data_IF_856392988607
#
_entry.id   IF_856392988607
#
_cell.length_a   1.000
_cell.length_b   1.000
_cell.length_c   1.000
_cell.angle_alpha   90.00
_cell.angle_beta   90.00
_cell.angle_gamma   90.00
#
_symmetry.space_group_name_H-M   'P 1'
#
loop_
_entity.id
_entity.type
_entity.pdbx_description
1 polymer ?
#
# COMPACT_ATOMS: atom_id res chain seq x y z
N UNK A 1 -11.22 20.64 14.51
CA UNK A 1 -12.47 20.24 15.05
C UNK A 1 -13.22 21.37 15.26
N UNK A 2 -13.19 22.80 15.33
CA UNK A 2 -13.86 23.31 15.14
C UNK A 2 -13.92 24.57 13.88
N UNK A 3 -14.73 24.97 13.33
CA UNK A 3 -14.80 26.09 11.70
C UNK A 3 -13.64 27.44 12.32
N UNK A 4 -13.38 27.72 13.00
CA UNK A 4 -12.69 28.82 13.48
C UNK A 4 -11.09 28.72 13.47
N UNK A 5 -10.94 26.83 13.40
CA UNK A 5 -9.03 26.66 13.56
C UNK A 5 -8.53 26.86 12.26
N UNK A 6 -7.38 27.05 12.63
CA UNK A 6 -6.40 27.81 11.23
C UNK A 6 -6.34 26.68 10.65
N UNK A 7 -6.61 26.84 8.98
CA UNK A 7 -6.89 25.56 7.87
C UNK A 7 -4.80 25.19 7.44
N UNK A 8 -4.04 25.84 7.79
CA UNK A 8 -3.10 26.12 7.72
C UNK A 8 -2.03 26.11 8.92
N UNK A 9 -0.83 25.37 8.89
CA UNK A 9 0.20 25.41 10.13
C UNK A 9 1.71 25.34 9.25
N UNK A 10 2.57 25.96 9.64
CA UNK A 10 3.81 25.84 9.29
C UNK A 10 4.58 25.38 10.64
N UNK A 11 5.60 24.26 10.40
CA UNK A 11 6.63 23.98 11.61
C UNK A 11 5.86 23.16 13.05
N UNK A 12 4.58 22.27 12.07
CA UNK A 12 4.07 21.35 12.93
C UNK A 12 4.83 20.20 14.14
N UNK A 13 4.40 20.62 15.22
CA UNK A 13 4.62 20.20 16.19
C UNK A 13 3.43 19.35 17.33
N UNK A 14 3.35 18.37 16.77
CA UNK A 14 2.35 17.17 16.48
C UNK A 14 2.19 16.83 18.12
N UNK A 15 1.16 16.63 18.96
CA UNK A 15 0.78 16.24 19.72
C UNK A 15 -0.14 14.57 19.44
N UNK A 16 0.44 13.54 19.39
CA UNK A 16 -0.09 12.16 18.89
C UNK A 16 -0.88 11.84 20.53
N UNK A 17 -2.20 11.59 20.29
CA UNK A 17 -3.06 10.92 21.78
C UNK A 17 -3.49 10.14 21.65
N UNK A 18 -3.97 8.85 22.51
CA UNK A 18 -4.92 8.25 22.17
C UNK A 18 -5.76 8.21 23.89
N UNK A 19 -5.52 9.56 24.23
CA UNK A 19 -6.68 9.96 25.48
C UNK A 19 -7.65 10.79 24.90
N UNK A 20 -8.84 10.55 25.29
CA UNK A 20 -9.88 11.79 25.18
C UNK A 20 -9.64 13.22 25.38
N UNK A 21 -10.57 14.10 25.39
CA UNK A 21 -10.08 15.49 26.27
C UNK A 21 -11.76 15.19 26.67
N UNK A 22 -11.90 14.36 27.76
CA UNK A 22 -12.61 14.31 28.71
C UNK A 22 -12.71 14.52 30.16
N UNK A 23 -13.22 14.44 30.94
CA UNK A 23 -13.07 14.18 32.37
C UNK A 23 -13.36 12.99 32.62
N UNK A 24 -12.08 12.48 34.08
CA UNK A 24 -11.75 11.15 33.81
C UNK A 24 -12.98 10.45 34.34
N UNK A 25 -13.24 9.21 33.58
CA UNK A 25 -14.67 8.77 34.24
C UNK A 25 -13.62 7.58 34.31
N UNK A 26 -14.01 6.69 35.74
CA UNK A 26 -13.67 5.38 36.22
C UNK A 26 -13.95 4.49 35.14
N UNK A 27 -13.08 3.52 35.38
CA UNK A 27 -13.30 2.10 34.15
C UNK A 27 -14.55 1.18 34.85
N UNK A 28 -14.66 1.74 35.86
CA UNK A 28 -15.59 0.44 36.53
C UNK A 28 -17.21 1.28 36.42
N UNK A 29 -18.23 0.43 36.68
CA UNK A 29 -19.88 1.27 36.51
C UNK A 29 -19.71 2.11 37.97
N UNK A 30 -19.68 3.44 37.85
CA UNK A 30 -19.71 4.34 39.18
C UNK A 30 -20.98 5.00 38.61
N UNK A 31 -22.31 5.06 39.88
CA UNK A 31 -22.70 6.58 39.58
C UNK A 31 -22.51 7.23 40.53
N UNK A 32 -22.81 8.68 40.32
CA UNK A 32 -22.34 9.78 41.26
C UNK A 32 -23.84 10.19 40.81
N UNK A 33 -23.69 10.44 42.86
CA UNK A 33 -25.55 10.97 43.30
C UNK A 33 -24.92 12.31 43.32
N UNK A 34 -25.38 13.07 42.99
CA UNK A 34 -25.45 14.81 43.32
C UNK A 34 -26.44 14.89 44.17
N UNK A 35 -26.35 15.11 45.55
CA UNK A 35 -27.35 15.79 46.79
C UNK A 35 -27.75 16.77 46.71
N UNK A 36 -27.06 17.99 46.26
CA UNK A 36 -27.42 18.95 46.33
C UNK A 36 -26.95 20.24 45.16
N UNK A 37 -28.10 21.11 45.17
CA UNK A 37 -27.26 22.55 44.51
C UNK A 37 -26.04 22.60 43.96
N UNK A 38 -25.52 22.81 45.15
CA UNK A 38 -23.87 23.18 45.59
C UNK A 38 -23.20 22.42 44.96
N UNK A 39 -23.49 20.82 45.31
CA UNK A 39 -22.57 19.72 44.81
C UNK A 39 -22.33 19.78 43.20
N UNK A 40 -23.88 20.35 42.67
CA UNK A 40 -23.56 20.32 41.20
C UNK A 40 -23.10 21.43 40.73
N UNK A 41 -22.46 22.38 40.74
CA UNK A 41 -21.60 23.73 40.93
C UNK A 41 -20.44 23.34 41.22
N UNK A 42 -19.86 22.44 42.23
CA UNK A 42 -18.47 22.40 42.83
C UNK A 42 -18.40 21.15 41.26
N UNK A 43 -19.05 20.17 40.79
CA UNK A 43 -18.83 19.51 39.98
C UNK A 43 -18.68 20.13 38.52
N UNK A 44 -19.22 21.26 38.26
CA UNK A 44 -18.68 21.92 37.33
C UNK A 44 -17.64 22.57 37.11
N UNK A 45 -17.39 23.22 38.10
CA UNK A 45 -16.18 23.75 37.98
C UNK A 45 -15.46 23.11 38.45
N UNK A 46 -15.33 21.66 38.76
CA UNK A 46 -13.77 20.79 38.71
C UNK A 46 -14.08 20.10 37.04
N UNK A 47 -14.84 20.03 36.49
CA UNK A 47 -15.02 19.39 35.13
C UNK A 47 -13.43 21.05 34.13
N UNK A 48 -14.71 21.90 34.65
CA UNK A 48 -13.72 23.31 33.55
C UNK A 48 -12.33 22.77 34.23
N UNK A 49 -12.12 23.05 35.03
CA UNK A 49 -10.72 23.21 35.56
C UNK A 49 -9.55 21.71 35.21
N UNK A 50 -10.17 20.51 35.12
CA UNK A 50 -9.82 19.21 34.52
C UNK A 50 -9.53 19.82 32.92
N UNK A 51 -10.71 20.04 32.19
CA UNK A 51 -10.09 20.25 30.63
C UNK A 51 -9.24 21.72 30.85
N UNK A 52 -9.31 22.37 31.42
CA UNK A 52 -8.17 23.49 31.54
C UNK A 52 -6.80 23.25 31.78
N UNK A 53 -6.64 22.22 32.62
CA UNK A 53 -5.34 21.51 33.30
C UNK A 53 -4.61 20.73 32.20
N UNK A 54 -5.45 20.21 31.07
CA UNK A 54 -5.87 19.31 30.41
C UNK A 54 -5.09 19.60 29.31
N UNK A 55 -5.56 20.88 28.63
CA UNK A 55 -4.98 21.49 27.52
C UNK A 55 -3.87 22.43 27.74
N UNK A 56 -4.08 23.03 29.40
CA UNK A 56 -2.43 23.46 29.71
C UNK A 56 -1.41 22.89 29.25
N UNK A 57 -1.61 21.22 29.99
CA UNK A 57 -0.17 20.59 29.57
C UNK A 57 0.02 20.68 28.30
N UNK A 58 -1.11 20.16 27.27
CA UNK A 58 -0.53 20.43 25.97
C UNK A 58 -0.02 20.93 25.33
N UNK A 59 0.11 22.33 25.42
CA UNK A 59 0.27 23.62 25.88
C UNK A 59 1.59 23.71 26.19
N UNK A 60 1.99 24.06 26.94
CA UNK A 60 3.37 23.39 27.96
C UNK A 60 4.59 23.00 27.23
N UNK A 61 3.92 21.48 26.83
CA UNK A 61 4.83 21.17 25.67
C UNK A 61 5.81 21.63 24.66
N UNK A 62 4.23 22.95 23.63
CA UNK A 62 4.79 23.32 22.66
C UNK A 62 4.37 23.02 21.52
N UNK A 63 3.71 21.77 21.53
CA UNK A 63 2.84 21.47 20.64
C UNK A 63 1.79 22.17 20.12
N UNK A 64 1.66 22.49 18.63
CA UNK A 64 0.70 23.59 17.89
C UNK A 64 -0.33 22.53 17.46
N UNK A 65 -0.32 21.14 17.16
CA UNK A 65 -1.72 20.51 16.53
C UNK A 65 -1.46 19.15 17.69
N UNK A 66 -2.94 19.02 17.72
CA UNK A 66 -3.02 17.87 18.68
C UNK A 66 -3.95 17.04 17.46
N UNK A 67 -3.49 15.85 17.75
CA UNK A 67 -4.30 14.83 16.70
C UNK A 67 -4.97 13.60 18.08
N UNK A 68 -5.68 13.42 18.37
CA UNK A 68 -6.62 11.87 19.09
C UNK A 68 -7.39 11.36 18.31
N UNK A 69 -7.35 10.10 18.48
CA UNK A 69 -8.01 8.50 18.76
C UNK A 69 -9.36 9.14 18.53
N UNK A 70 -9.79 9.62 19.57
CA UNK A 70 -11.24 10.03 20.38
C UNK A 70 -11.60 10.79 19.79
N UNK A 71 -12.99 11.27 20.11
CA UNK A 71 -13.59 12.00 20.29
C UNK A 71 -13.27 13.84 21.62
N UNK A 72 -13.98 14.55 21.48
CA UNK A 72 -13.40 15.82 22.10
C UNK A 72 -14.81 16.06 23.03
N UNK A 73 -15.46 16.51 24.41
CA UNK A 73 -16.51 17.42 24.85
C UNK A 73 -16.38 18.64 23.52
N UNK A 74 -17.52 19.08 23.76
CA UNK A 74 -17.34 20.64 22.71
C UNK A 74 -17.08 21.83 23.75
N UNK A 75 -17.08 22.17 24.98
CA UNK A 75 -16.84 22.53 26.42
C UNK A 75 -14.75 22.47 26.04
N UNK A 76 -13.92 21.25 25.94
CA UNK A 76 -12.99 21.07 25.47
C UNK A 76 -12.43 21.87 24.27
N UNK A 77 -13.27 21.36 22.96
CA UNK A 77 -12.75 22.14 21.58
C UNK A 77 -13.18 23.78 21.82
N UNK A 78 -13.79 24.23 22.59
CA UNK A 78 -13.88 25.80 22.26
C UNK A 78 -12.39 26.27 23.45
N UNK A 79 -12.31 25.38 24.14
CA UNK A 79 -10.75 25.96 24.86
C UNK A 79 -9.56 25.75 24.27
N UNK A 80 -9.99 24.69 23.51
CA UNK A 80 -8.50 24.60 22.72
C UNK A 80 -8.39 25.36 21.57
N UNK A 81 -9.65 25.86 20.79
CA UNK A 81 -9.61 27.42 19.71
C UNK A 81 -9.05 28.72 20.54
N UNK A 82 -10.08 28.75 22.31
CA UNK A 82 -8.89 30.49 22.96
C UNK A 82 -7.60 30.13 23.14
N UNK A 83 -7.04 28.58 23.23
CA UNK A 83 -5.69 28.37 23.30
C UNK A 83 -4.71 28.88 21.93
N UNK A 84 -5.62 28.89 21.00
CA UNK A 84 -5.30 28.64 19.43
C UNK A 84 -4.72 27.35 19.25
N UNK A 85 -4.82 25.79 19.65
CA UNK A 85 -4.54 24.71 19.27
C UNK A 85 -5.43 24.49 18.34
N UNK A 86 -5.39 24.06 16.89
CA UNK A 86 -6.17 23.11 16.22
C UNK A 86 -5.72 21.22 16.87
N UNK A 87 -7.28 20.92 16.96
CA UNK A 87 -7.26 19.47 17.35
C UNK A 87 -7.89 19.17 16.06
N UNK A 88 -7.52 17.68 15.97
CA UNK A 88 -8.11 16.81 15.04
C UNK A 88 -9.06 15.68 15.96
N UNK A 89 -10.13 14.78 15.91
CA UNK A 89 -10.94 13.99 17.10
C UNK A 89 -11.09 12.78 15.76
N UNK A 90 -11.20 11.81 16.59
CA UNK A 90 -11.89 10.76 15.66
C UNK A 90 -10.72 9.92 14.69
N UNK A 91 -9.73 9.94 14.92
CA UNK A 91 -8.84 9.36 14.22
C UNK A 91 -8.67 7.74 14.16
N UNK A 92 -8.33 6.79 12.91
CA UNK A 92 -8.11 5.71 13.05
C UNK A 92 -6.98 5.06 13.94
N UNK A 93 -7.05 4.32 14.35
CA UNK A 93 -6.08 3.29 15.23
C UNK A 93 -4.78 3.05 14.41
N UNK A 94 -4.95 2.45 13.19
CA UNK A 94 -4.02 2.62 11.80
C UNK A 94 -3.67 3.68 11.32
N UNK A 95 -4.31 4.80 11.43
CA UNK A 95 -3.67 6.04 11.02
C UNK A 95 -2.90 6.88 12.20
N UNK A 96 -3.45 6.77 13.36
CA UNK A 96 -2.70 7.19 14.53
C UNK A 96 -1.31 6.73 14.79
N UNK A 97 -0.70 5.47 14.26
CA UNK A 97 0.39 4.64 14.17
C UNK A 97 1.22 4.60 13.27
N UNK A 98 0.45 5.14 11.30
CA UNK A 98 1.28 5.46 10.99
C UNK A 98 1.82 6.92 10.74
N UNK A 99 0.58 8.12 11.48
CA UNK A 99 1.28 9.85 11.67
C UNK A 99 2.47 9.71 12.38
N UNK A 100 2.55 8.89 13.54
CA UNK A 100 3.43 8.56 14.58
C UNK A 100 5.05 7.91 13.92
N UNK A 101 4.78 7.25 13.01
CA UNK A 101 5.84 6.75 12.21
C UNK A 101 6.22 7.88 11.12
N UNK A 102 5.50 8.57 10.41
CA UNK A 102 6.04 9.27 9.36
C UNK A 102 6.40 10.61 10.64
N UNK A 103 5.90 11.21 11.62
CA UNK A 103 6.41 12.66 11.85
C UNK A 103 7.07 11.77 13.15
N UNK A 104 7.54 11.01 13.67
CA UNK A 104 8.56 10.51 14.41
C UNK A 104 8.33 10.70 15.71
N UNK A 105 7.17 11.03 16.13
CA UNK A 105 6.45 11.16 17.12
C UNK A 105 6.05 9.52 18.07
N UNK A 106 5.80 10.11 19.51
CA UNK A 106 5.42 8.52 20.16
C UNK A 106 3.73 9.06 20.74
N UNK A 107 2.94 7.98 20.26
CA UNK A 107 2.02 7.47 20.63
C UNK A 107 1.52 8.01 22.13
N UNK A 108 1.48 9.03 22.73
CA UNK A 108 1.05 9.15 24.60
C UNK A 108 -0.58 8.37 24.98
N UNK A 109 -0.70 7.53 26.07
CA UNK A 109 -2.32 7.33 26.51
C UNK A 109 -1.99 8.01 27.17
N UNK A 110 -1.58 9.10 27.99
CA UNK A 110 -2.61 10.31 29.08
C UNK A 110 -1.32 10.93 29.05
N UNK A 111 -2.16 12.16 29.21
CA UNK A 111 -1.70 13.31 29.36
C UNK A 111 -0.61 14.09 30.19
N UNK A 112 -0.59 13.49 31.70
CA UNK A 112 0.93 13.63 32.74
C UNK A 112 2.18 13.05 31.87
N UNK A 113 1.87 12.10 30.72
CA UNK A 113 3.05 11.47 30.12
C UNK A 113 3.42 12.39 28.99
N UNK A 114 2.88 13.59 28.75
CA UNK A 114 3.31 13.91 27.43
C UNK A 114 4.34 14.85 27.64
N UNK A 115 5.59 15.07 27.19
CA UNK A 115 6.52 15.58 27.25
C UNK A 115 7.38 15.93 25.48
N UNK A 116 8.02 17.23 25.49
CA UNK A 116 8.30 17.53 24.00
C UNK A 116 9.30 16.33 23.65
N UNK A 117 10.03 15.40 23.89
CA UNK A 117 10.93 14.94 23.03
C UNK A 117 9.39 13.51 22.41
N UNK A 118 8.37 13.46 23.13
CA UNK A 118 7.53 12.54 22.42
C UNK A 118 6.61 13.13 20.93
N UNK A 119 6.74 14.47 20.99
CA UNK A 119 5.88 15.50 19.88
C UNK A 119 6.49 14.58 18.07
N UNK A 120 5.77 14.71 17.48
CA UNK A 120 6.03 14.55 15.97
C UNK A 120 6.48 15.72 15.37
N UNK A 121 6.93 16.01 14.45
CA UNK A 121 7.60 17.01 13.51
C UNK A 121 6.96 17.16 12.14
N UNK A 122 6.10 17.75 12.13
CA UNK A 122 6.21 17.70 9.94
C UNK A 122 6.58 19.55 9.92
N UNK A 123 7.00 19.75 8.39
CA UNK A 123 6.80 21.12 8.13
C UNK A 123 5.67 21.80 7.74
N UNK A 124 4.46 20.79 7.44
CA UNK A 124 3.15 21.65 6.99
C UNK A 124 2.58 21.10 7.11
N UNK A 125 0.97 21.37 8.15
CA UNK A 125 0.15 20.36 8.02
C UNK A 125 -1.12 21.81 7.40
N UNK A 126 -1.78 21.27 6.65
CA UNK A 126 -2.95 21.86 5.52
C UNK A 126 -3.83 21.25 5.14
N UNK A 127 -5.48 21.65 5.39
CA UNK A 127 -6.73 21.26 5.25
C UNK A 127 -6.63 21.56 3.66
N UNK A 128 -6.68 20.47 2.81
CA UNK A 128 -7.35 20.64 1.57
C UNK A 128 -8.38 20.05 1.48
N UNK A 129 -9.57 21.00 0.67
CA UNK A 129 -10.54 20.21 -0.33
C UNK A 129 -10.41 19.72 -1.63
N UNK A 130 -10.84 18.99 -1.51
CA UNK A 130 -10.51 18.14 -2.80
C UNK A 130 -11.83 17.92 -3.65
N UNK A 131 -12.25 18.27 -4.96
CA UNK A 131 -13.05 18.58 -5.82
C UNK A 131 -13.97 19.02 -5.52
N UNK A 132 -15.13 18.39 -6.22
CA UNK A 132 -16.76 19.38 -5.95
C UNK A 132 -17.66 18.92 -4.60
N UNK A 133 -17.09 17.61 -3.97
CA UNK A 133 -17.56 17.40 -3.06
C UNK A 133 -17.06 17.94 -1.73
N UNK A 134 -17.86 18.96 -0.93
CA UNK A 134 -17.32 19.59 0.31
C UNK A 134 -16.41 18.62 1.60
N UNK A 135 -15.78 17.44 0.74
CA UNK A 135 -15.07 16.43 1.69
C UNK A 135 -13.64 17.19 2.05
N UNK A 136 -12.93 17.54 2.89
CA UNK A 136 -11.66 18.31 3.26
C UNK A 136 -11.23 16.88 4.12
N UNK A 137 -9.49 16.82 3.81
CA UNK A 137 -8.69 16.20 4.09
C UNK A 137 -7.32 16.85 4.56
N UNK A 138 -6.70 16.21 5.95
CA UNK A 138 -5.74 17.08 6.44
C UNK A 138 -4.62 16.29 6.02
N UNK A 139 -3.98 16.87 5.06
CA UNK A 139 -2.62 16.58 4.55
C UNK A 139 -1.35 17.05 5.35
N UNK A 140 -0.32 16.26 5.64
CA UNK A 140 0.69 16.27 6.73
C UNK A 140 2.03 16.29 5.78
N UNK A 141 3.10 17.28 5.86
CA UNK A 141 3.84 17.00 4.86
C UNK A 141 5.28 17.67 5.64
N UNK A 142 6.16 17.28 4.33
CA UNK A 142 7.64 17.57 5.24
C UNK A 142 8.13 16.58 6.68
N UNK A 143 7.09 15.71 6.65
CA UNK A 143 7.98 15.02 8.02
C UNK A 143 9.20 14.10 7.93
N UNK A 144 9.99 14.21 9.11
CA UNK A 144 11.43 14.19 8.79
C UNK A 144 11.75 12.77 8.56
N UNK A 145 10.59 11.33 8.59
CA UNK A 145 10.72 10.12 8.53
C UNK A 145 10.52 10.21 7.00
N UNK A 146 10.77 9.31 5.92
CA UNK A 146 10.44 9.27 4.75
C UNK A 146 10.27 7.56 4.56
N UNK A 147 10.06 6.99 5.66
CA UNK A 147 9.45 5.32 5.82
C UNK A 147 7.80 5.23 5.70
N UNK A 148 7.42 6.25 5.48
CA UNK A 148 5.74 6.31 5.15
C UNK A 148 6.17 7.18 4.27
N UNK A 149 5.27 6.73 3.37
CA UNK A 149 4.96 7.46 1.95
C UNK A 149 3.71 7.18 1.34
N UNK A 150 2.71 8.17 1.35
CA UNK A 150 1.43 8.04 0.81
C UNK A 150 1.50 8.49 -0.77
N UNK A 151 0.70 7.66 -1.32
CA UNK A 151 0.42 8.19 -2.97
C UNK A 151 -1.18 8.35 -2.87
N UNK A 152 -1.83 9.50 -3.39
CA UNK A 152 -3.03 9.74 -3.00
C UNK A 152 -3.69 9.30 -4.31
N UNK A 153 -4.49 8.89 -4.70
CA UNK A 153 -5.01 8.32 -5.94
C UNK A 153 -6.66 8.81 -5.86
N UNK A 154 -7.22 9.55 -7.06
CA UNK A 154 -8.15 10.20 -7.05
C UNK A 154 -8.87 9.92 -8.58
N UNK A 155 -9.99 9.50 -9.00
CA UNK A 155 -11.22 8.88 -10.00
C UNK A 155 -12.01 9.10 -9.78
N UNK A 156 -12.96 9.47 -11.05
CA UNK A 156 -14.64 9.91 -11.02
C UNK A 156 -15.15 8.85 -10.63
N UNK A 157 -14.86 7.39 -10.50
CA UNK A 157 -15.63 6.63 -10.37
C UNK A 157 -14.41 5.45 -9.27
N UNK A 158 -15.63 5.10 -7.99
CA UNK A 158 -14.47 3.73 -6.93
C UNK A 158 -14.22 2.83 -8.08
N UNK A 159 -15.00 2.32 -8.87
CA UNK A 159 -14.10 0.74 -9.68
C UNK A 159 -12.54 1.41 -10.28
N UNK A 160 -12.70 2.88 -10.96
CA UNK A 160 -11.33 3.44 -11.50
C UNK A 160 -10.52 3.53 -10.24
N UNK A 161 -10.74 3.68 -9.21
CA UNK A 161 -9.65 4.41 -8.37
C UNK A 161 -8.95 3.07 -7.04
N UNK A 162 -9.97 1.92 -7.54
CA UNK A 162 -9.32 0.41 -7.05
C UNK A 162 -8.54 -0.33 -8.13
N UNK A 163 -8.65 -0.21 -9.62
CA UNK A 163 -7.96 0.19 -10.75
C UNK A 163 -6.45 0.53 -10.48
N UNK A 164 -6.77 1.27 -10.44
CA UNK A 164 -5.77 2.41 -9.95
C UNK A 164 -4.74 2.48 -9.11
N UNK A 165 -5.36 1.91 -7.85
CA UNK A 165 -5.01 1.34 -6.39
C UNK A 165 -4.26 -0.06 -6.71
N UNK A 166 -4.14 -1.16 -7.51
CA UNK A 166 -4.07 -2.12 -8.45
C UNK A 166 -3.10 -1.98 -8.96
N UNK A 167 -3.08 -1.13 -10.08
CA UNK A 167 -2.04 -0.33 -11.00
C UNK A 167 -0.50 -0.19 -10.02
N UNK A 168 -1.30 0.74 -9.47
CA UNK A 168 -0.10 0.98 -8.84
C UNK A 168 0.74 0.33 -8.16
N UNK A 169 0.36 -0.44 -7.11
CA UNK A 169 0.69 -1.76 -6.46
C UNK A 169 1.83 -2.66 -7.30
N UNK A 170 1.29 -2.97 -8.26
CA UNK A 170 2.03 -4.02 -9.26
C UNK A 170 3.11 -3.07 -9.70
N UNK A 171 3.02 -1.60 -10.48
CA UNK A 171 4.45 -1.22 -10.27
C UNK A 171 5.19 -0.78 -9.56
N UNK A 172 4.89 -1.11 -8.06
CA UNK A 172 5.51 -0.55 -7.13
C UNK A 172 6.42 -2.02 -7.38
N UNK A 173 5.59 -3.16 -6.73
CA UNK A 173 6.06 -4.56 -6.76
C UNK A 173 7.44 -4.67 -7.52
N UNK A 174 6.83 -4.50 -8.96
CA UNK A 174 7.91 -4.66 -10.16
C UNK A 174 9.16 -3.42 -9.86
N UNK A 175 9.16 -2.21 -9.12
CA UNK A 175 10.25 -1.48 -8.58
C UNK A 175 10.93 -2.05 -7.57
N UNK A 176 10.45 -2.63 -6.75
CA UNK A 176 10.83 -3.24 -5.47
C UNK A 176 11.55 -4.20 -5.67
N UNK A 177 10.99 -5.13 -6.92
CA UNK A 177 12.00 -6.36 -7.47
C UNK A 177 13.21 -6.08 -8.14
N UNK A 178 13.34 -4.92 -8.52
CA UNK A 178 14.33 -4.07 -9.57
C UNK A 178 15.37 -3.85 -8.61
N UNK A 179 15.10 -2.77 -7.34
CA UNK A 179 16.01 -2.77 -6.29
C UNK A 179 16.68 -4.00 -5.49
N UNK A 180 15.96 -4.93 -5.20
CA UNK A 180 16.37 -6.12 -5.12
C UNK A 180 17.52 -7.06 -6.00
N UNK A 181 17.16 -6.70 -6.95
CA UNK A 181 18.10 -7.28 -8.56
C UNK A 181 17.56 -6.78 -9.45
N UNK A 182 18.71 -6.09 -9.71
CA UNK A 182 19.06 -5.08 -10.92
C UNK A 182 18.95 -5.90 -12.09
N UNK A 183 18.88 -7.06 -12.41
CA UNK A 183 18.31 -7.71 -13.74
C UNK A 183 17.26 -7.77 -14.14
N UNK A 184 17.56 -7.42 -15.68
CA UNK A 184 15.90 -6.93 -16.77
C UNK A 184 16.25 -8.07 -17.48
N UNK A 185 14.90 -8.50 -17.72
CA UNK A 185 14.94 -9.60 -19.46
C UNK A 185 13.44 -8.64 -20.49
N UNK A 186 14.07 -8.43 -22.13
CA UNK A 186 13.03 -8.53 -22.35
C UNK A 186 11.60 -8.67 -22.47
N UNK A 187 10.83 -8.22 -21.99
CA UNK A 187 9.17 -9.30 -21.81
C UNK A 187 9.04 -9.77 -23.03
N UNK A 188 7.48 -9.35 -23.81
CA UNK A 188 6.21 -10.10 -24.93
C UNK A 188 6.50 -11.18 -25.30
N UNK A 189 6.81 -11.91 -24.23
CA UNK A 189 7.09 -13.61 -24.78
C UNK A 189 8.71 -13.91 -25.80
N UNK A 190 9.49 -12.79 -25.23
CA UNK A 190 10.46 -12.94 -25.88
C UNK A 190 11.42 -14.32 -24.75
N UNK A 191 11.11 -13.98 -23.58
CA UNK A 191 11.76 -14.85 -22.90
C UNK A 191 11.78 -16.31 -22.73
N UNK A 192 10.25 -16.36 -22.91
CA UNK A 192 10.00 -17.88 -22.76
C UNK A 192 10.05 -18.51 -24.50
N UNK A 193 9.94 -17.85 -25.63
CA UNK A 193 10.79 -18.17 -26.86
C UNK A 193 12.35 -18.89 -26.66
N UNK A 194 12.85 -17.88 -25.89
CA UNK A 194 14.43 -18.20 -25.72
C UNK A 194 14.69 -19.59 -24.76
N UNK A 195 14.08 -19.55 -24.15
CA UNK A 195 13.72 -20.53 -22.72
C UNK A 195 13.65 -21.69 -23.66
N UNK A 196 12.21 -21.93 -23.98
CA UNK A 196 11.91 -22.98 -25.30
C UNK A 196 13.00 -23.52 -26.14
N UNK A 197 13.68 -22.55 -26.69
CA UNK A 197 14.76 -22.87 -27.45
C UNK A 197 15.99 -23.61 -27.14
N UNK A 198 16.20 -23.01 -26.01
CA UNK A 198 17.19 -23.39 -25.33
C UNK A 198 17.02 -25.28 -24.71
N UNK A 199 15.30 -25.15 -24.29
CA UNK A 199 15.16 -26.50 -23.08
C UNK A 199 15.24 -27.41 -24.57
N UNK A 200 14.34 -26.79 -26.18
CA UNK A 200 14.12 -28.06 -26.71
C UNK A 200 16.01 -28.40 -27.59
N UNK A 201 16.71 -27.68 -27.26
CA UNK A 201 18.09 -27.99 -27.93
C UNK A 201 18.67 -28.48 -26.63
N UNK A 202 18.58 -28.83 -25.19
CA UNK A 202 19.23 -29.42 -24.43
C UNK A 202 18.54 -30.77 -24.24
N UNK A 203 17.01 -30.84 -24.12
CA UNK A 203 16.78 -32.33 -24.88
C UNK A 203 17.30 -32.85 -25.78
N UNK A 204 17.59 -32.51 -27.05
CA UNK A 204 18.15 -33.37 -28.05
C UNK A 204 19.69 -33.88 -27.50
N UNK A 205 20.02 -33.85 -26.39
CA UNK A 205 21.63 -33.97 -26.15
C UNK A 205 21.03 -35.20 -25.40
N UNK A 206 19.82 -35.20 -24.78
CA UNK A 206 19.74 -36.73 -24.12
C UNK A 206 18.62 -37.43 -24.58
N UNK A 207 19.23 -38.60 -24.04
CA UNK A 207 18.86 -39.85 -24.87
C UNK A 207 18.27 -40.54 -23.95
N UNK A 208 17.18 -39.98 -22.62
CA UNK A 208 16.88 -40.90 -21.60
C UNK A 208 15.11 -40.57 -21.96
N UNK A 209 14.19 -41.15 -21.16
CA UNK A 209 12.68 -40.58 -21.28
C UNK A 209 12.87 -38.96 -20.83
N UNK A 210 13.53 -38.57 -20.37
CA UNK A 210 13.62 -37.27 -19.65
C UNK A 210 13.53 -36.28 -20.70
N UNK A 211 13.89 -36.66 -22.12
CA UNK A 211 13.98 -35.82 -23.65
C UNK A 211 12.49 -35.82 -23.96
N UNK A 212 11.20 -36.18 -23.54
CA UNK A 212 9.94 -35.86 -23.76
C UNK A 212 8.88 -34.74 -23.17
N UNK A 213 9.45 -35.17 -21.66
CA UNK A 213 8.93 -34.33 -20.52
C UNK A 213 10.01 -32.80 -20.68
N UNK A 214 10.99 -32.70 -21.25
CA UNK A 214 11.98 -31.48 -21.49
C UNK A 214 11.41 -30.74 -22.82
N UNK A 215 11.07 -32.09 -23.90
CA UNK A 215 9.95 -31.36 -24.92
C UNK A 215 8.82 -30.89 -24.52
N UNK A 216 8.16 -31.33 -23.83
CA UNK A 216 6.86 -30.92 -23.46
C UNK A 216 6.78 -29.92 -22.38
N UNK A 217 7.53 -29.69 -22.06
CA UNK A 217 7.65 -28.42 -21.22
C UNK A 217 8.87 -27.07 -21.89
N UNK A 218 8.90 -27.52 -23.01
CA UNK A 218 9.70 -26.28 -23.59
C UNK A 218 8.20 -26.04 -24.97
N UNK A 219 7.28 -26.95 -25.54
CA UNK A 219 6.03 -26.66 -25.82
C UNK A 219 5.06 -26.02 -25.31
N UNK A 220 5.24 -26.30 -23.33
CA UNK A 220 4.43 -25.48 -22.62
C UNK A 220 5.03 -23.86 -22.55
N UNK A 221 5.94 -23.74 -22.43
CA UNK A 221 6.92 -22.48 -22.69
C UNK A 221 5.93 -21.47 -23.97
N UNK A 222 5.94 -21.91 -25.04
CA UNK A 222 5.25 -21.48 -26.03
C UNK A 222 3.98 -21.00 -25.85
N UNK A 223 2.70 -21.49 -24.73
CA UNK A 223 1.71 -21.22 -24.84
C UNK A 223 1.54 -19.53 -24.51
N UNK A 224 2.67 -19.12 -23.43
CA UNK A 224 2.50 -17.26 -23.40
C UNK A 224 2.58 -16.46 -24.49
N UNK A 225 3.66 -16.68 -25.16
CA UNK A 225 3.47 -15.91 -26.56
C UNK A 225 2.13 -16.41 -28.01
N UNK A 226 1.90 -17.67 -27.25
CA UNK A 226 0.18 -17.52 -28.86
C UNK A 226 -0.53 -16.76 -27.63
N UNK A 227 -0.96 -16.87 -26.48
CA UNK A 227 -2.16 -16.13 -25.67
C UNK A 227 -1.93 -14.38 -26.46
N UNK A 228 -0.36 -13.92 -25.86
CA UNK A 228 -0.59 -12.91 -26.29
C UNK A 228 -0.27 -12.55 -27.63
N UNK A 229 -0.13 -13.16 -29.01
CA UNK A 229 -0.71 -13.13 -30.66
C UNK A 229 -1.94 -13.24 -30.74
N UNK A 230 -2.66 -13.99 -29.83
CA UNK A 230 -4.02 -14.13 -30.06
C UNK A 230 -4.94 -13.17 -29.31
N UNK A 231 -4.65 -12.54 -28.37
CA UNK A 231 -4.89 -11.44 -27.78
C UNK A 231 -4.65 -10.12 -28.40
N UNK A 232 -4.09 -10.11 -28.88
CA UNK A 232 -3.36 -8.78 -29.92
C UNK A 232 -4.15 -8.91 -30.98
N UNK A 233 -4.43 -10.11 -31.80
CA UNK A 233 -5.46 -10.18 -32.86
C UNK A 233 -4.33 -10.80 -33.91
N UNK A 234 -3.53 -11.09 -33.85
CA UNK A 234 -2.46 -11.66 -35.10
C UNK A 234 -2.83 -13.61 -34.82
N UNK A 235 -2.10 -13.89 -36.05
CA UNK A 235 -2.43 -15.57 -36.24
C UNK A 235 -1.29 -15.98 -35.25
N UNK A 236 -1.52 -16.73 -34.52
CA UNK A 236 -0.73 -17.12 -33.31
C UNK A 236 0.57 -17.74 -33.58
N UNK A 237 0.21 -19.22 -34.50
CA UNK A 237 1.19 -20.14 -35.06
C UNK A 237 1.39 -19.40 -35.69
N UNK A 238 1.59 -18.41 -37.04
CA UNK A 238 2.14 -17.86 -37.92
C UNK A 238 3.47 -16.70 -37.38
N UNK A 239 3.01 -16.11 -36.31
CA UNK A 239 3.58 -15.05 -35.52
C UNK A 239 5.13 -15.48 -34.71
N UNK A 240 4.45 -16.85 -33.68
CA UNK A 240 5.50 -17.31 -33.14
C UNK A 240 6.32 -17.97 -33.88
N UNK A 241 6.04 -18.98 -35.23
CA UNK A 241 6.81 -19.23 -35.71
C UNK A 241 8.29 -18.64 -36.15
N UNK A 242 7.72 -17.36 -37.20
CA UNK A 242 8.46 -16.42 -37.25
C UNK A 242 9.32 -15.47 -36.02
N UNK A 243 8.73 -15.35 -35.48
CA UNK A 243 9.59 -14.62 -34.36
C UNK A 243 10.77 -16.13 -33.61
N UNK A 244 10.43 -17.06 -33.53
CA UNK A 244 11.27 -18.31 -33.11
C UNK A 244 12.66 -18.52 -34.34
N UNK A 245 12.12 -18.53 -35.78
CA UNK A 245 12.94 -18.46 -36.54
C UNK A 245 13.86 -17.84 -36.69
N UNK A 246 13.70 -15.94 -36.48
CA UNK A 246 14.36 -14.95 -36.61
C UNK A 246 15.16 -15.20 -35.05
N UNK A 247 14.88 -15.55 -33.94
CA UNK A 247 15.31 -15.52 -32.40
C UNK A 247 16.84 -16.80 -33.30
N UNK A 248 16.83 -17.54 -33.78
CA UNK A 248 17.80 -18.52 -33.77
C UNK A 248 18.28 -18.04 -34.96
N UNK A 249 17.98 -17.15 -36.53
CA UNK A 249 19.23 -16.97 -37.11
C UNK A 249 19.73 -15.92 -37.00
N UNK A 250 18.97 -14.67 -36.23
CA UNK A 250 19.56 -13.59 -35.59
C UNK A 250 20.54 -13.97 -34.08
N UNK A 251 20.30 -14.18 -33.41
CA UNK A 251 20.56 -15.10 -32.32
C UNK A 251 20.26 -13.94 -31.07
N UNK A 252 19.13 -12.90 -31.86
CA UNK A 252 19.04 -12.05 -30.66
C UNK A 252 17.42 -12.42 -30.45
N UNK A 253 17.54 -12.43 -28.16
CA UNK A 253 17.05 -13.04 -27.79
C UNK A 253 15.87 -11.91 -27.14
N UNK A 254 15.70 -10.80 -27.84
CA UNK A 254 15.22 -9.62 -27.59
C UNK A 254 13.99 -9.45 -28.52
N UNK A 255 14.02 -10.71 -29.02
CA UNK A 255 12.61 -10.61 -30.66
C UNK A 255 11.44 -11.26 -29.71
N UNK A 256 10.31 -10.49 -29.10
CA UNK A 256 8.90 -11.04 -28.92
C UNK A 256 7.88 -10.47 -30.02
N UNK A 257 6.55 -10.69 -29.60
CA UNK A 257 5.70 -10.23 -30.13
C UNK A 257 5.28 -8.80 -29.59
N UNK A 258 4.59 -8.11 -30.81
CA UNK A 258 4.10 -7.07 -31.23
C UNK A 258 2.94 -6.32 -30.42
N UNK A 259 2.55 -6.97 -29.54
CA UNK A 259 1.46 -6.30 -28.89
C UNK A 259 0.72 -5.42 -29.19
N UNK A 260 1.55 -4.25 -29.45
CA UNK A 260 0.96 -2.48 -29.54
C UNK A 260 0.86 -2.11 -31.38
N UNK A 261 1.29 -3.31 -32.22
CA UNK A 261 1.28 -2.78 -33.21
C UNK A 261 2.17 -1.97 -34.19
N UNK A 262 3.55 -1.50 -33.42
CA UNK A 262 4.19 -0.81 -33.81
C UNK A 262 5.20 -1.06 -35.19
N UNK A 263 5.08 -2.04 -35.11
CA UNK A 263 5.68 -2.73 -36.90
C UNK A 263 7.23 -2.77 -36.40
N UNK A 264 7.63 -3.09 -35.39
CA UNK A 264 8.59 -3.92 -34.91
C UNK A 264 8.74 -5.27 -33.85
N UNK A 265 9.31 -6.11 -33.86
CA UNK A 265 9.53 -6.87 -32.83
C UNK A 265 10.39 -7.38 -31.88
N UNK A 266 11.74 -6.07 -31.68
CA UNK A 266 12.38 -5.50 -30.56
C UNK A 266 12.13 -5.34 -29.79
N UNK A 267 12.09 -5.81 -28.66
CA UNK A 267 11.39 -5.51 -27.11
C UNK A 267 11.99 -4.65 -26.50
N UNK A 268 13.50 -4.24 -27.15
CA UNK A 268 14.44 -2.91 -26.61
C UNK A 268 13.52 -2.40 -26.86
N UNK A 269 13.56 -1.56 -28.27
CA UNK A 269 13.19 -0.40 -29.31
C UNK A 269 11.77 -0.34 -28.50
N UNK A 270 10.55 -1.30 -28.40
CA UNK A 270 9.67 -1.01 -27.76
C UNK A 270 9.20 -0.36 -26.42
N UNK A 271 10.76 -0.61 -25.25
CA UNK A 271 10.57 -0.66 -24.23
C UNK A 271 9.83 -1.30 -23.24
N UNK A 272 9.24 -2.61 -24.11
CA UNK A 272 8.94 -3.81 -23.20
C UNK A 272 9.71 -4.78 -22.04
N UNK A 273 9.98 -4.15 -20.87
CA UNK A 273 11.26 -4.44 -19.81
C UNK A 273 10.15 -5.20 -18.55
N UNK A 274 10.92 -6.70 -18.16
CA UNK A 274 10.55 -7.21 -16.87
C UNK A 274 11.85 -7.60 -16.45
N UNK A 275 11.55 -7.83 -14.75
CA UNK A 275 12.87 -8.05 -13.88
C UNK A 275 13.11 -9.61 -14.22
N UNK A 276 14.25 -10.01 -14.05
CA UNK A 276 14.68 -11.49 -14.15
C UNK A 276 14.31 -11.99 -13.12
N UNK A 277 13.76 -11.83 -11.67
CA UNK A 277 13.47 -12.15 -10.92
C UNK A 277 12.34 -12.46 -10.81
N UNK A 278 11.33 -11.61 -11.43
CA UNK A 278 10.14 -11.91 -11.33
C UNK A 278 9.71 -12.92 -12.41
N UNK A 279 10.07 -13.03 -14.08
CA UNK A 279 10.14 -14.10 -14.51
C UNK A 279 10.80 -15.53 -14.05
N UNK A 280 11.92 -15.73 -13.78
CA UNK A 280 12.49 -16.68 -12.96
C UNK A 280 11.50 -17.18 -11.84
N UNK A 281 10.68 -16.61 -10.91
CA UNK A 281 9.62 -16.98 -10.13
C UNK A 281 8.47 -17.68 -10.58
N UNK A 282 8.13 -16.59 -11.78
CA UNK A 282 6.66 -17.19 -12.77
C UNK A 282 7.11 -18.94 -12.92
N UNK A 283 8.12 -19.37 -13.61
CA UNK A 283 7.93 -20.58 -14.22
C UNK A 283 8.59 -21.56 -12.90
N UNK A 284 9.39 -21.21 -12.09
CA UNK A 284 9.59 -22.06 -10.58
C UNK A 284 8.05 -22.42 -10.10
N UNK A 285 7.42 -21.37 -10.14
CA UNK A 285 5.79 -21.32 -9.11
C UNK A 285 5.20 -22.22 -10.22
N UNK A 286 5.03 -22.43 -11.26
CA UNK A 286 4.40 -23.34 -12.21
C UNK A 286 5.04 -24.91 -12.12
N UNK A 287 5.84 -25.06 -12.36
CA UNK A 287 6.93 -26.37 -11.78
C UNK A 287 6.75 -26.94 -10.84
N UNK A 288 6.56 -25.99 -9.41
CA UNK A 288 6.43 -26.22 -8.51
C UNK A 288 5.09 -26.65 -8.08
N UNK A 289 3.98 -25.89 -8.86
CA UNK A 289 2.78 -26.26 -8.91
C UNK A 289 1.98 -27.84 -9.63
N UNK A 290 2.46 -27.86 -10.45
CA UNK A 290 2.90 -28.86 -11.50
C UNK A 290 3.27 -30.41 -10.62
N UNK A 291 4.61 -30.26 -9.71
CA UNK A 291 4.64 -31.40 -8.91
C UNK A 291 4.32 -31.66 -7.81
N UNK A 292 3.26 -30.30 -7.68
CA UNK A 292 2.35 -30.44 -5.98
C UNK A 292 1.13 -31.45 -6.54
N UNK A 293 0.96 -31.44 -8.18
CA UNK A 293 -0.62 -31.50 -8.64
C UNK A 293 -0.53 -33.33 -9.08
N UNK A 294 0.98 -33.46 -9.67
CA UNK A 294 1.25 -34.90 -9.71
C UNK A 294 1.74 -35.74 -8.62
N UNK A 295 2.01 -35.53 -8.14
CA UNK A 295 2.07 -36.14 -6.46
C UNK A 295 0.89 -36.59 -6.13
N UNK A 296 -0.35 -36.13 -6.33
CA UNK A 296 -1.51 -36.49 -6.10
C UNK A 296 -1.74 -37.69 -6.70
N UNK A 297 -1.84 -39.32 -6.53
CA UNK A 297 -2.28 -40.65 -7.25
C UNK A 297 -3.54 -40.68 -6.84
N UNK A 298 -4.31 -40.71 -5.97
CA UNK A 298 -5.18 -40.78 -5.93
C UNK A 298 -6.62 -39.55 -5.49
N UNK A 299 -7.72 -38.97 -5.76
CA UNK A 299 -8.89 -38.44 -5.57
C UNK A 299 -9.78 -39.16 -4.99
N UNK A 300 -10.30 -39.12 -3.54
CA UNK A 300 -11.58 -39.94 -3.07
C UNK A 300 -12.57 -38.26 -2.74
N UNK A 301 -13.68 -38.54 -3.20
CA UNK A 301 -15.08 -37.95 -2.82
C UNK A 301 -15.29 -38.41 -1.98
N UNK A 302 -16.44 -37.29 -0.72
CA UNK A 302 -17.27 -38.30 0.28
C UNK A 302 -18.04 -39.07 -0.33
N UNK A 303 -18.03 -39.41 -1.34
CA UNK A 303 -19.20 -40.61 -1.85
C UNK A 303 -18.64 -41.89 -1.82
N UNK A 304 -17.08 -41.92 -1.66
CA UNK A 304 -16.46 -43.12 -1.77
C UNK A 304 -16.12 -43.05 -0.52
N UNK A 305 -16.75 -42.91 0.66
CA UNK A 305 -16.28 -43.21 2.05
C UNK A 305 -17.38 -44.26 2.90
N UNK A 306 -18.39 -45.00 2.03
CA UNK A 306 -19.12 -46.28 2.15
C UNK A 306 -18.68 -46.87 1.95
#
# INVERSE_FOLDING_TARGET
SHPQMPKNIKDAKIAILTCPFEPPKPKTKHGLEVKSVEDYRKLREYELQKFETMVKQVKDTGANLVICQWGFDDEANHLLLQRKLPAVRWVGGPEIELIAIATGGRIVPRFEELTKEKLGTAGTVRELSFGTTKEKMLVIEDCNNSRAVTIFIRGGNKMIVEEGKRSIHDALCVIRNLVKDSRIVYGGGAPEISCSLAVAEAAKKISTLEQYAMKSFSEALESVPLALAENSGFAPIHTLADIKSRQIKEKNPRLGIDCLNKGTNDMKTQSVIETLSSKRAQILLAVQLTKMILKIDDVRGSADQV
#
